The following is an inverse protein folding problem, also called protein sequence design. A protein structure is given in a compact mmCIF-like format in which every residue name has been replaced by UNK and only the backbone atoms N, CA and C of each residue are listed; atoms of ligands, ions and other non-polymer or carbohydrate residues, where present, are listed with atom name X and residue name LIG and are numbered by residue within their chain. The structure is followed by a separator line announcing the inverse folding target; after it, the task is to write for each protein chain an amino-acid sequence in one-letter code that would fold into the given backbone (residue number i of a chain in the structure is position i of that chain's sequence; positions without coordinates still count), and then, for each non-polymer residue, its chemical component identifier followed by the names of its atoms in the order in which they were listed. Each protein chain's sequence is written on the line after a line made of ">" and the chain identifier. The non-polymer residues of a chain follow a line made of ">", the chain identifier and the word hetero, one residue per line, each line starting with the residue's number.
data_IF_660948217080
#
_entry.id   IF_660948217080
#
_cell.length_a   1.000
_cell.length_b   1.000
_cell.length_c   1.000
_cell.angle_alpha   90.00
_cell.angle_beta   90.00
_cell.angle_gamma   90.00
#
_symmetry.space_group_name_H-M   'P 1'
#
loop_
_entity.id
_entity.type
_entity.pdbx_description
1 polymer ?
#
# COMPACT_ATOMS: atom_id res chain seq x y z
N UNK A 1 60.54 44.34 8.19
CA UNK A 1 59.15 44.80 8.31
C UNK A 1 58.55 44.34 6.68
N UNK A 2 59.36 44.05 5.69
CA UNK A 2 58.31 44.00 4.64
C UNK A 2 58.00 42.55 4.08
N UNK A 3 58.87 41.72 4.42
CA UNK A 3 58.22 40.05 4.17
C UNK A 3 56.61 39.86 4.42
N UNK A 4 56.22 39.78 5.67
CA UNK A 4 55.13 39.67 6.11
C UNK A 4 53.79 40.51 5.26
N UNK A 5 54.74 41.50 4.75
CA UNK A 5 52.91 42.81 3.66
C UNK A 5 53.20 41.87 2.22
N UNK A 6 54.58 41.29 2.06
CA UNK A 6 54.25 41.08 0.69
C UNK A 6 53.51 39.45 0.92
N UNK A 7 53.55 38.33 1.43
CA UNK A 7 52.81 37.31 1.87
C UNK A 7 51.31 37.49 2.52
N UNK A 8 51.11 38.09 3.30
CA UNK A 8 49.69 39.04 3.44
C UNK A 8 48.92 39.19 2.32
N UNK A 9 49.72 39.93 1.06
CA UNK A 9 48.84 40.25 -0.13
C UNK A 9 49.13 38.90 -0.82
N UNK A 10 49.55 38.04 -0.81
CA UNK A 10 49.72 37.05 -1.81
C UNK A 10 48.47 36.08 -1.08
N UNK A 11 48.16 36.18 -0.23
CA UNK A 11 47.12 35.40 0.87
C UNK A 11 45.61 36.11 0.43
N UNK A 12 45.73 37.49 0.50
CA UNK A 12 44.26 38.17 -0.34
C UNK A 12 44.20 38.00 -1.53
N UNK A 13 45.17 38.12 -2.26
CA UNK A 13 45.10 37.77 -3.83
C UNK A 13 44.48 36.27 -4.09
N UNK A 14 44.91 35.08 -3.65
CA UNK A 14 44.63 33.65 -3.47
C UNK A 14 43.12 33.47 -2.92
N UNK A 15 42.96 34.55 -1.91
CA UNK A 15 40.92 34.55 -1.02
C UNK A 15 40.20 34.71 -2.41
N UNK A 16 40.55 36.00 -3.26
CA UNK A 16 39.82 36.97 -3.64
C UNK A 16 39.80 36.23 -5.21
N UNK A 17 40.90 35.54 -5.79
CA UNK A 17 40.70 34.33 -6.83
C UNK A 17 40.14 33.18 -6.73
N UNK A 18 40.06 32.78 -5.58
CA UNK A 18 39.57 31.66 -5.17
C UNK A 18 37.80 32.06 -4.81
N UNK A 19 37.32 33.28 -4.06
CA UNK A 19 36.11 33.44 -4.20
C UNK A 19 35.45 33.54 -5.70
N UNK A 20 36.24 34.54 -6.37
CA UNK A 20 35.60 34.39 -7.78
C UNK A 20 35.68 33.35 -8.94
N UNK A 21 36.46 32.12 -8.35
CA UNK A 21 36.50 30.81 -8.65
C UNK A 21 34.84 30.07 -8.39
N UNK A 22 34.69 30.17 -7.05
CA UNK A 22 33.12 29.36 -6.53
C UNK A 22 32.28 30.44 -6.98
N UNK A 23 32.20 31.54 -7.66
CA UNK A 23 31.11 32.58 -8.40
C UNK A 23 30.90 31.89 -9.62
N UNK A 24 31.95 31.76 -10.11
CA UNK A 24 31.47 31.22 -11.39
C UNK A 24 30.74 29.75 -12.03
N UNK A 25 30.36 28.63 -10.55
CA UNK A 25 30.18 27.81 -10.46
C UNK A 25 28.84 27.41 -9.84
N UNK A 26 28.15 28.51 -9.30
CA UNK A 26 26.56 28.29 -9.43
C UNK A 26 25.72 28.45 -9.98
N UNK A 27 25.93 28.33 -11.44
CA UNK A 27 24.54 28.33 -12.14
C UNK A 27 24.16 27.03 -11.98
N UNK A 28 22.73 26.96 -10.39
CA UNK A 28 21.98 25.82 -10.63
C UNK A 28 21.36 25.85 -12.52
N UNK A 29 21.24 24.24 -13.36
CA UNK A 29 20.44 24.40 -14.14
C UNK A 29 19.59 24.79 -13.79
N UNK A 30 19.09 26.06 -14.73
CA UNK A 30 17.57 26.88 -15.07
C UNK A 30 16.76 25.27 -15.90
N UNK A 31 16.09 24.21 -14.74
CA UNK A 31 15.41 23.70 -15.49
C UNK A 31 14.55 24.57 -16.15
N UNK A 32 14.60 24.46 -17.73
CA UNK A 32 13.68 24.72 -18.61
C UNK A 32 12.08 24.39 -18.34
N UNK A 33 11.22 25.07 -17.98
CA UNK A 33 9.72 24.70 -17.75
C UNK A 33 9.61 24.47 -19.11
N UNK A 34 9.61 23.08 -19.32
CA UNK A 34 8.62 22.50 -20.28
C UNK A 34 7.43 22.96 -20.19
N UNK A 35 7.47 24.01 -21.72
CA UNK A 35 5.90 25.03 -21.76
C UNK A 35 4.83 24.23 -20.98
N UNK A 36 4.12 24.87 -20.08
CA UNK A 36 3.11 24.55 -19.52
C UNK A 36 1.89 24.34 -20.46
N UNK A 37 2.27 23.30 -21.23
CA UNK A 37 0.61 22.80 -22.06
C UNK A 37 0.43 21.90 -21.12
N UNK A 38 -0.95 22.75 -20.25
CA UNK A 38 -1.93 21.52 -19.53
C UNK A 38 -2.36 20.06 -20.60
N UNK A 39 -1.38 18.92 -20.09
CA UNK A 39 -1.86 17.77 -20.26
C UNK A 39 -3.34 17.61 -20.60
N UNK A 40 -3.66 17.23 -21.61
CA UNK A 40 -5.53 16.60 -21.74
C UNK A 40 -5.59 15.75 -20.83
N UNK A 41 -6.67 15.90 -19.94
CA UNK A 41 -7.00 15.12 -19.24
C UNK A 41 -8.57 14.15 -19.82
N UNK A 42 -7.71 12.78 -19.70
CA UNK A 42 -9.19 11.23 -20.25
C UNK A 42 -10.28 11.76 -19.41
N UNK A 43 -11.55 11.65 -19.99
CA UNK A 43 -12.53 11.62 -19.09
C UNK A 43 -13.41 10.09 -18.54
N UNK A 44 -13.94 10.47 -17.51
CA UNK A 44 -14.45 9.00 -16.83
C UNK A 44 -14.56 8.05 -18.36
N UNK A 45 -14.85 6.65 -18.46
CA UNK A 45 -14.74 6.13 -19.08
C UNK A 45 -13.98 5.80 -20.37
N UNK A 46 -12.37 6.64 -19.88
CA UNK A 46 -11.77 6.89 -20.81
C UNK A 46 -10.29 6.30 -19.70
N UNK A 47 -9.08 6.09 -20.35
CA UNK A 47 -8.07 5.59 -20.20
C UNK A 47 -6.98 6.39 -20.92
N UNK A 48 -5.38 6.78 -20.08
CA UNK A 48 -4.55 7.24 -21.03
C UNK A 48 -3.94 6.15 -21.99
N UNK A 49 -3.91 6.15 -22.69
CA UNK A 49 -3.34 5.00 -24.29
C UNK A 49 -1.79 5.68 -24.46
N UNK A 50 -1.58 6.57 -24.71
CA UNK A 50 -0.43 7.24 -25.17
C UNK A 50 0.02 8.43 -24.06
N UNK A 51 0.51 9.01 -23.11
CA UNK A 51 0.95 9.81 -22.54
C UNK A 51 0.85 11.41 -22.94
N UNK A 52 0.78 12.50 -22.48
CA UNK A 52 1.05 13.98 -23.54
C UNK A 52 2.96 13.85 -23.99
N UNK A 53 3.17 14.48 -24.69
CA UNK A 53 4.92 14.64 -24.89
C UNK A 53 5.16 16.12 -24.71
N UNK A 54 6.44 16.74 -25.13
CA UNK A 54 6.68 17.88 -25.68
C UNK A 54 5.81 18.53 -27.12
N UNK A 55 5.86 17.39 -27.40
CA UNK A 55 5.35 17.36 -29.22
C UNK A 55 3.90 16.45 -29.35
N UNK A 56 3.32 15.74 -28.10
CA UNK A 56 1.84 15.65 -28.96
C UNK A 56 1.12 15.71 -27.29
N UNK A 57 -0.49 15.47 -27.39
CA UNK A 57 -0.97 15.80 -26.23
C UNK A 57 -1.27 14.39 -25.97
N UNK A 58 -2.15 13.93 -24.52
CA UNK A 58 -2.43 12.02 -23.96
C UNK A 58 -3.29 12.55 -24.88
N UNK A 59 -3.25 10.61 -25.57
CA UNK A 59 -4.18 9.92 -26.08
C UNK A 59 -5.18 9.37 -25.05
N UNK A 60 -6.63 9.18 -25.69
CA UNK A 60 -7.07 8.80 -24.61
C UNK A 60 -8.53 7.66 -25.07
N UNK A 61 -7.85 6.39 -25.13
CA UNK A 61 -8.80 5.05 -25.12
C UNK A 61 -10.22 4.65 -24.39
N UNK A 62 -11.27 4.56 -24.80
CA UNK A 62 -12.47 3.68 -24.15
C UNK A 62 -11.93 2.78 -23.61
N UNK A 63 -12.40 2.65 -21.81
CA UNK A 63 -12.10 1.36 -21.44
C UNK A 63 -12.85 -0.13 -21.86
N UNK A 64 -11.82 -0.74 -22.21
CA UNK A 64 -12.11 -2.42 -22.41
C UNK A 64 -13.47 -3.00 -20.94
N UNK A 65 -14.09 -3.77 -21.70
CA UNK A 65 -14.65 -4.98 -20.98
C UNK A 65 -14.29 -5.30 -19.63
N UNK A 66 -14.74 -5.07 -19.04
CA UNK A 66 -14.20 -5.54 -17.41
C UNK A 66 -13.39 -4.58 -16.84
N UNK A 67 -12.94 -3.41 -17.41
CA UNK A 67 -12.57 -2.15 -17.03
C UNK A 67 -12.93 -0.90 -17.10
N UNK A 68 -12.29 -0.03 -15.94
CA UNK A 68 -12.97 1.15 -15.75
C UNK A 68 -11.65 2.67 -15.33
N UNK A 69 -12.61 3.63 -15.45
CA UNK A 69 -11.74 4.65 -15.24
C UNK A 69 -12.61 5.81 -15.00
N UNK A 70 -12.37 6.60 -13.23
CA UNK A 70 -13.50 7.01 -12.53
C UNK A 70 -13.48 9.04 -12.60
N UNK A 71 -11.92 8.86 -12.79
CA UNK A 71 -11.44 10.49 -12.97
C UNK A 71 -10.75 10.99 -13.68
N UNK A 72 -11.11 12.35 -14.17
CA UNK A 72 -10.48 13.01 -15.43
C UNK A 72 -9.27 12.25 -14.79
N UNK A 73 -8.04 12.26 -15.83
CA UNK A 73 -6.51 12.38 -15.31
C UNK A 73 -5.87 12.21 -16.42
N UNK A 74 -4.54 12.81 -16.94
CA UNK A 74 -3.98 12.96 -18.39
C UNK A 74 -2.44 11.65 -18.41
N UNK A 75 -2.41 10.67 -16.91
CA UNK A 75 -1.24 9.79 -17.04
C UNK A 75 -2.30 8.66 -16.32
N UNK A 76 -3.52 8.65 -16.47
CA UNK A 76 -4.26 7.21 -15.60
C UNK A 76 -4.54 6.17 -16.46
N UNK A 77 -3.97 4.93 -16.68
CA UNK A 77 -4.92 4.47 -17.62
C UNK A 77 -6.27 3.59 -17.09
N UNK A 78 -7.11 2.77 -18.02
CA UNK A 78 -8.25 2.11 -17.43
C UNK A 78 -8.03 1.08 -15.88
N UNK A 79 -8.58 1.07 -14.93
CA UNK A 79 -8.05 -0.43 -14.33
C UNK A 79 -8.81 -1.28 -14.20
N UNK A 80 -8.30 -2.60 -14.27
CA UNK A 80 -9.60 -3.79 -14.22
C UNK A 80 -10.56 -3.35 -13.42
N UNK A 81 -11.57 -4.09 -13.14
CA UNK A 81 -12.82 -4.00 -11.94
C UNK A 81 -12.44 -4.95 -10.91
N UNK A 82 -12.88 -4.91 -9.75
CA UNK A 82 -12.81 -5.54 -8.74
C UNK A 82 -13.52 -6.60 -8.92
N UNK A 83 -13.23 -7.70 -8.03
CA UNK A 83 -13.88 -8.55 -7.99
C UNK A 83 -14.02 -9.23 -6.29
N UNK A 84 -16.06 -9.55 -6.44
CA UNK A 84 -16.45 -10.09 -4.76
C UNK A 84 -15.78 -10.94 -4.69
N UNK A 85 -15.49 -11.08 -3.42
CA UNK A 85 -14.58 -12.58 -2.04
C UNK A 85 -16.04 -13.45 -1.84
N UNK A 86 -15.00 -13.79 -0.78
CA UNK A 86 -16.36 -14.85 -0.63
C UNK A 86 -17.21 -13.98 0.57
N UNK A 87 -18.55 -14.44 1.10
CA UNK A 87 -19.22 -13.59 1.87
C UNK A 87 -19.49 -12.21 1.30
N UNK A 88 -19.45 -11.97 0.46
CA UNK A 88 -19.58 -10.77 -0.36
C UNK A 88 -20.45 -10.44 -1.51
N UNK A 89 -21.26 -9.92 -2.10
CA UNK A 89 -22.11 -9.99 -3.07
C UNK A 89 -21.36 -8.47 -3.87
N UNK A 90 -22.19 -8.52 -5.76
CA UNK A 90 -21.82 -7.42 -6.31
C UNK A 90 -23.78 -6.52 -5.94
N UNK A 91 -22.86 -5.37 -5.33
CA UNK A 91 -24.10 -3.98 -4.86
C UNK A 91 -23.99 -3.39 -6.28
N UNK A 92 -23.65 -2.83 -6.94
CA UNK A 92 -23.20 -2.42 -8.10
C UNK A 92 -21.77 -3.03 -8.92
N UNK A 93 -22.72 -3.20 -9.91
CA UNK A 93 -21.81 -3.89 -11.38
C UNK A 93 -21.04 -2.86 -12.00
N UNK A 94 -19.59 -3.63 -12.57
CA UNK A 94 -18.54 -2.31 -13.44
C UNK A 94 -19.28 -1.87 -14.46
N UNK A 95 -18.71 -0.66 -14.62
CA UNK A 95 -18.93 -0.25 -15.65
C UNK A 95 -17.58 1.18 -16.25
N UNK A 96 -17.64 1.33 -17.26
CA UNK A 96 -16.33 1.87 -17.96
C UNK A 96 -16.11 3.06 -17.25
N UNK A 97 -17.14 3.66 -15.93
CA UNK A 97 -16.85 4.87 -15.17
C UNK A 97 -16.39 4.57 -13.93
N UNK A 98 -16.80 3.16 -13.55
CA UNK A 98 -17.09 3.24 -12.33
C UNK A 98 -16.64 1.39 -12.17
N UNK A 99 -15.77 1.41 -11.03
CA UNK A 99 -15.44 -0.37 -10.47
C UNK A 99 -16.99 -0.86 -10.09
N UNK A 100 -16.44 -1.92 -9.62
CA UNK A 100 -17.81 -2.96 -9.02
C UNK A 100 -17.63 -2.54 -7.44
N UNK A 101 -18.82 -2.48 -6.90
CA UNK A 101 -19.33 -2.02 -5.82
C UNK A 101 -19.49 -3.15 -4.91
N UNK A 102 -18.48 -3.89 -4.10
CA UNK A 102 -19.43 -5.04 -3.39
C UNK A 102 -19.56 -4.53 -1.80
N UNK A 103 -20.70 -5.55 -1.57
CA UNK A 103 -21.00 -4.97 0.06
C UNK A 103 -21.31 -6.75 0.56
N UNK A 104 -21.67 -6.60 1.86
CA UNK A 104 -21.56 -7.70 2.62
C UNK A 104 -22.97 -8.64 3.16
N UNK A 105 -22.96 -9.67 2.85
CA UNK A 105 -23.86 -10.82 2.70
C UNK A 105 -24.53 -10.69 4.55
N UNK A 106 -23.77 -9.86 5.26
CA UNK A 106 -23.80 -10.16 6.86
C UNK A 106 -24.92 -8.56 7.29
N UNK A 107 -24.84 -7.41 6.25
CA UNK A 107 -25.59 -6.05 5.96
C UNK A 107 -26.99 -5.98 5.12
N UNK A 108 -27.61 -6.29 5.95
CA UNK A 108 -28.66 -6.20 4.94
C UNK A 108 -29.37 -4.63 4.38
N UNK A 109 -28.17 -3.46 4.33
CA UNK A 109 -28.19 -2.38 4.20
C UNK A 109 -27.95 -2.32 2.18
N UNK A 110 -27.53 -2.89 1.69
CA UNK A 110 -27.04 -2.85 0.31
C UNK A 110 -28.37 -3.15 -0.08
N UNK A 111 -28.46 -3.37 -1.65
CA UNK A 111 -29.25 -3.76 -2.70
C UNK A 111 -29.41 -4.95 -2.83
N UNK A 112 -30.36 -5.18 -2.28
CA UNK A 112 -31.34 -6.70 -2.99
C UNK A 112 -31.26 -6.89 -4.25
N UNK A 113 -30.21 -7.65 -5.36
CA UNK A 113 -30.58 -8.16 -6.26
C UNK A 113 -30.10 -9.31 -6.67
N UNK A 114 -30.00 -9.48 -7.84
CA UNK A 114 -29.63 -11.21 -8.36
C UNK A 114 -28.25 -11.91 -7.55
N UNK A 115 -27.18 -11.03 -7.91
CA UNK A 115 -26.04 -11.18 -7.23
C UNK A 115 -26.15 -11.76 -5.79
N UNK A 116 -26.91 -10.75 -4.93
CA UNK A 116 -27.14 -10.90 -3.97
C UNK A 116 -27.82 -12.26 -3.04
N UNK A 117 -29.13 -12.88 -3.95
CA UNK A 117 -29.76 -13.80 -3.48
C UNK A 117 -28.97 -15.11 -3.91
N UNK A 118 -28.00 -15.19 -4.59
CA UNK A 118 -27.31 -16.17 -5.18
C UNK A 118 -25.77 -16.46 -4.09
N UNK A 119 -25.20 -15.18 -4.11
CA UNK A 119 -23.91 -15.73 -2.85
C UNK A 119 -24.44 -15.26 -1.69
N UNK A 120 -25.78 -14.87 -1.30
CA UNK A 120 -26.04 -14.64 0.06
C UNK A 120 -26.69 -15.82 0.92
N UNK A 121 -28.36 -16.20 -0.21
CA UNK A 121 -29.24 -16.44 0.15
C UNK A 121 -29.08 -17.85 -0.20
N UNK A 122 -28.74 -18.34 -1.24
CA UNK A 122 -29.32 -19.83 -1.99
C UNK A 122 -28.52 -20.94 -0.96
N UNK A 123 -26.84 -20.62 -0.93
CA UNK A 123 -26.35 -21.45 0.01
C UNK A 123 -26.87 -21.64 1.40
N UNK A 124 -27.66 -20.85 2.12
CA UNK A 124 -28.45 -20.71 3.03
C UNK A 124 -29.67 -22.03 3.19
N UNK A 125 -30.52 -21.85 2.10
CA UNK A 125 -31.31 -22.76 1.57
C UNK A 125 -30.52 -23.76 1.17
N UNK A 126 -29.74 -24.55 0.71
CA UNK A 126 -29.60 -25.55 0.54
C UNK A 126 -28.72 -26.44 1.54
N UNK A 127 -27.88 -25.29 2.68
CA UNK A 127 -27.94 -25.81 3.70
C UNK A 127 -28.97 -26.11 4.55
N UNK A 128 -30.00 -25.81 4.47
CA UNK A 128 -31.49 -26.42 5.40
C UNK A 128 -31.93 -27.60 4.47
N UNK A 129 -32.00 -27.39 3.44
CA UNK A 129 -32.62 -28.70 2.65
C UNK A 129 -31.62 -30.29 2.82
N UNK A 130 -30.30 -30.09 2.53
CA UNK A 130 -29.69 -30.72 3.25
C UNK A 130 -29.37 -30.98 4.75
N UNK A 131 -29.78 -30.56 5.68
CA UNK A 131 -29.85 -30.40 7.38
C UNK A 131 -30.84 -31.35 7.36
N UNK A 132 -32.29 -30.68 6.90
CA UNK A 132 -33.23 -31.79 6.75
C UNK A 132 -33.84 -33.40 6.15
N UNK A 133 -32.61 -33.47 4.98
CA UNK A 133 -32.30 -35.00 4.78
C UNK A 133 -31.35 -35.63 5.51
N UNK A 134 -30.10 -34.86 6.13
CA UNK A 134 -29.61 -35.62 6.86
C UNK A 134 -30.19 -35.84 8.34
N UNK A 135 -31.83 -35.37 8.44
CA UNK A 135 -32.53 -35.52 9.95
C UNK A 135 -33.09 -36.45 9.91
N UNK A 136 -33.75 -37.22 8.56
CA UNK A 136 -34.59 -38.07 7.90
C UNK A 136 -33.37 -39.24 8.02
N UNK A 137 -32.18 -39.33 8.61
CA UNK A 137 -30.50 -40.72 8.00
C UNK A 137 -29.91 -40.43 8.53
N UNK A 138 -29.90 -41.60 9.56
CA UNK A 138 -28.52 -41.57 10.97
C UNK A 138 -28.63 -41.20 12.19
N UNK A 139 -29.34 -42.11 12.98
CA UNK A 139 -29.74 -42.48 14.25
C UNK A 139 -28.03 -43.49 13.88
N UNK A 140 -27.17 -43.10 15.25
CA UNK A 140 -26.30 -44.54 15.53
C UNK A 140 -25.08 -43.52 16.62
N UNK A 141 -25.43 -43.61 17.29
CA UNK A 141 -23.97 -43.12 18.26
C UNK A 141 -22.92 -44.27 18.50
N UNK A 142 -21.64 -43.57 18.38
CA UNK A 142 -20.55 -44.07 18.80
C UNK A 142 -19.90 -43.09 19.73
N UNK A 143 -18.83 -43.66 20.84
CA UNK A 143 -18.74 -42.88 22.02
C UNK A 143 -16.91 -43.49 22.01
N UNK A 144 -16.27 -42.44 23.00
CA UNK A 144 -14.80 -42.30 22.95
C UNK A 144 -13.60 -41.81 22.16
N UNK A 145 -12.35 -41.33 23.41
CA UNK A 145 -11.91 -40.86 23.93
C UNK A 145 -11.33 -39.81 23.88
N UNK A 146 -10.73 -39.26 24.81
CA UNK A 146 -9.57 -38.50 25.34
C UNK A 146 -8.49 -39.13 25.62
N UNK A 147 -7.52 -38.74 24.34
CA UNK A 147 -5.73 -39.14 24.84
C UNK A 147 -4.95 -38.60 25.24
N UNK A 148 -4.43 -37.78 26.19
CA UNK A 148 -3.58 -37.09 26.48
C UNK A 148 -2.21 -37.65 26.58
N UNK A 149 -1.58 -37.77 25.43
CA UNK A 149 0.06 -38.46 24.75
C UNK A 149 0.75 -37.70 25.87
N UNK A 150 1.18 -37.99 26.97
CA UNK A 150 2.26 -37.73 28.19
C UNK A 150 3.74 -38.37 27.57
N UNK A 151 4.30 -38.13 26.67
CA UNK A 151 5.51 -38.83 26.80
C UNK A 151 6.60 -38.01 27.95
N UNK A 152 6.69 -39.33 28.99
CA UNK A 152 7.44 -39.21 29.85
C UNK A 152 9.17 -39.52 29.02
N UNK A 153 10.20 -38.49 29.27
CA UNK A 153 11.53 -38.53 28.80
C UNK A 153 12.02 -38.14 30.46
N UNK A 154 12.89 -39.43 30.60
CA UNK A 154 13.23 -39.58 31.97
C UNK A 154 14.92 -39.84 31.55
N UNK A 155 15.46 -38.97 31.33
CA UNK A 155 16.91 -39.17 31.37
C UNK A 155 17.98 -37.74 32.04
N UNK A 156 18.19 -38.13 33.48
CA UNK A 156 18.79 -36.57 33.85
C UNK A 156 19.85 -36.35 32.86
N UNK A 157 19.64 -34.91 32.87
CA UNK A 157 20.51 -34.11 32.84
C UNK A 157 20.53 -33.42 33.97
N UNK A 158 21.87 -32.93 34.64
CA UNK A 158 22.29 -31.97 35.62
C UNK A 158 21.55 -30.74 35.10
N UNK A 159 20.71 -29.93 36.47
CA UNK A 159 20.25 -28.80 36.24
C UNK A 159 21.46 -27.64 35.90
N UNK A 160 22.21 -27.81 35.99
CA UNK A 160 23.31 -26.50 35.78
C UNK A 160 23.87 -26.62 34.16
N UNK A 161 23.64 -27.10 33.36
CA UNK A 161 23.52 -27.42 32.05
C UNK A 161 22.51 -26.78 31.16
N UNK A 162 21.37 -27.12 31.58
CA UNK A 162 20.53 -26.39 31.21
C UNK A 162 20.48 -24.93 31.22
N UNK A 163 20.92 -24.70 32.81
CA UNK A 163 21.23 -22.83 32.90
C UNK A 163 21.91 -22.31 32.24
N UNK A 164 23.20 -23.03 31.99
CA UNK A 164 24.49 -22.51 31.04
C UNK A 164 23.63 -22.30 30.14
N UNK A 165 22.95 -23.26 29.85
CA UNK A 165 22.54 -23.39 27.77
C UNK A 165 21.88 -21.99 27.99
N UNK A 166 20.89 -21.88 28.80
CA UNK A 166 20.22 -20.71 28.26
C UNK A 166 20.51 -19.57 28.42
N UNK A 167 21.54 -19.33 29.36
CA UNK A 167 22.02 -17.85 29.20
C UNK A 167 23.27 -17.50 27.99
N UNK A 168 24.01 -18.68 27.83
CA UNK A 168 24.20 -18.42 26.53
C UNK A 168 23.93 -17.85 25.54
N UNK A 169 22.54 -18.79 25.30
CA UNK A 169 21.71 -18.25 24.25
C UNK A 169 21.38 -16.99 24.11
N UNK A 170 20.34 -16.54 25.80
CA UNK A 170 20.35 -15.30 25.25
C UNK A 170 20.95 -14.41 25.54
N UNK A 171 22.55 -14.15 25.72
CA UNK A 171 23.49 -13.92 25.75
C UNK A 171 23.91 -13.27 24.08
N UNK A 172 23.96 -14.43 22.98
CA UNK A 172 24.48 -14.36 21.48
C UNK A 172 23.21 -13.86 21.02
N UNK A 173 21.48 -13.94 21.51
CA UNK A 173 20.44 -13.34 21.15
C UNK A 173 20.60 -11.73 20.94
N UNK A 174 20.90 -11.21 22.33
CA UNK A 174 21.13 -9.75 22.30
C UNK A 174 22.43 -9.03 21.78
N UNK A 175 23.42 -9.63 21.74
CA UNK A 175 24.67 -9.71 21.27
C UNK A 175 24.23 -9.28 19.45
N UNK A 176 23.62 -10.46 19.26
CA UNK A 176 22.96 -10.33 17.54
C UNK A 176 22.08 -9.33 17.29
N UNK A 177 21.47 -8.74 18.49
CA UNK A 177 20.19 -7.63 18.28
C UNK A 177 20.77 -6.48 18.18
N UNK A 178 22.09 -6.11 19.23
CA UNK A 178 22.88 -5.04 19.53
C UNK A 178 23.37 -4.83 18.23
N UNK A 179 24.03 -5.79 17.53
CA UNK A 179 24.79 -5.75 15.88
C UNK A 179 24.01 -5.43 14.94
N UNK A 180 22.65 -5.92 14.95
CA UNK A 180 21.67 -5.90 14.11
C UNK A 180 21.26 -4.17 14.18
N UNK A 181 20.96 -3.35 15.55
CA UNK A 181 20.53 -2.11 15.88
C UNK A 181 21.98 -1.18 15.58
N UNK A 182 23.51 -1.70 15.59
CA UNK A 182 24.48 -0.82 15.48
C UNK A 182 24.48 -0.83 13.51
N UNK A 183 24.40 -1.56 13.16
CA UNK A 183 24.20 -1.92 11.67
C UNK A 183 22.57 -1.76 10.39
N UNK A 184 21.35 -1.46 11.52
CA UNK A 184 20.34 -0.69 11.20
C UNK A 184 20.30 0.80 11.35
N UNK A 185 21.29 1.22 12.12
CA UNK A 185 21.18 2.65 12.40
C UNK A 185 22.12 3.43 10.97
N UNK A 186 22.82 2.73 10.59
CA UNK A 186 23.39 2.69 8.98
C UNK A 186 22.34 2.99 7.98
N UNK A 187 20.96 3.71 7.40
CA UNK A 187 20.81 4.30 6.85
C UNK A 187 19.03 5.12 7.28
N UNK A 188 19.11 6.21 7.29
CA UNK A 188 17.64 6.98 7.41
C UNK A 188 17.13 6.39 6.36
N UNK A 189 16.38 5.53 6.25
CA UNK A 189 15.36 5.53 5.07
C UNK A 189 14.72 6.71 5.18
N UNK A 190 14.87 7.33 4.20
CA UNK A 190 13.42 9.19 4.08
C UNK A 190 12.40 8.30 3.60
N UNK A 191 10.89 8.07 4.83
CA UNK A 191 10.20 7.37 4.71
C UNK A 191 9.45 9.15 4.36
N UNK A 192 8.98 8.88 2.62
CA UNK A 192 7.92 9.90 2.13
C UNK A 192 6.29 9.49 2.17
N UNK A 193 6.73 9.72 3.53
CA UNK A 193 5.39 9.90 3.98
C UNK A 193 4.24 10.58 3.46
N UNK A 194 3.94 10.62 1.83
CA UNK A 194 2.85 11.04 1.38
C UNK A 194 1.53 10.79 1.71
N UNK A 195 1.20 11.53 3.14
CA UNK A 195 -0.10 11.06 3.80
C UNK A 195 -0.66 12.14 3.40
N UNK A 196 -1.43 12.16 2.15
CA UNK A 196 -2.62 13.01 1.29
C UNK A 196 -3.39 13.99 2.71
N UNK A 197 -3.14 15.64 2.46
CA UNK A 197 -4.27 15.90 3.55
C UNK A 197 -5.68 15.67 2.82
N UNK A 198 -6.33 15.03 3.49
CA UNK A 198 -7.67 15.32 3.44
C UNK A 198 -7.93 16.56 3.72
N UNK A 199 -8.65 17.31 3.12
CA UNK A 199 -8.77 19.07 3.49
C UNK A 199 -10.56 18.58 3.96
N UNK A 200 -10.66 18.61 5.11
CA UNK A 200 -12.09 18.77 5.42
C UNK A 200 -12.63 20.05 4.94
N UNK A 201 -13.25 19.77 4.01
CA UNK A 201 -14.20 20.95 3.16
C UNK A 201 -15.51 20.90 4.49
N UNK A 202 -15.42 21.80 5.31
CA UNK A 202 -16.56 22.53 6.29
C UNK A 202 -17.74 23.47 4.70
N UNK A 203 -18.64 22.46 4.65
CA UNK A 203 -19.33 23.47 4.23
C UNK A 203 -20.68 23.33 5.31
N UNK A 204 -20.74 24.81 6.08
CA UNK A 204 -21.72 25.20 6.58
C UNK A 204 -22.14 26.51 5.50
N UNK A 205 -23.46 26.38 5.13
CA UNK A 205 -23.72 27.54 4.49
C UNK A 205 -23.52 27.60 2.92
N UNK A 206 -24.48 28.12 2.09
CA UNK A 206 -25.73 28.68 2.11
C UNK A 206 -26.69 28.13 0.93
N UNK A 207 -28.10 28.42 1.00
CA UNK A 207 -29.22 28.44 -0.36
C UNK A 207 -28.72 29.50 -0.89
N UNK A 208 -29.56 29.50 -2.43
CA UNK A 208 -29.90 30.14 -3.50
C UNK A 208 -29.17 29.82 -4.43
N UNK A 209 -30.22 28.94 -6.02
CA UNK A 209 -31.37 29.36 -5.97
C UNK A 209 -31.64 27.83 -6.68
#
# INVERSE_FOLDING_TARGET
>A
MKKGYLELRLLLLFIYVSLRLQFTMAKHPHHHHAQNRDCYKCPPGFGVERPCSHFHDTECGACAPDHYSSHKSSWRPCYPCSRCGAGLYVAHRCTAKRDTVCDSCHTYRGPHNEDFYERCVRPLLDGATNATRNVHSHSSQAKENHSVTSLGLSAGVPRSVIVASSVVVAALVVALAAACFATTRCRPCRRGDKRYPYIAVSTKEAVML
#
